data_IF_722681537531
#
_entry.id   IF_722681537531
#
_cell.length_a   1.000
_cell.length_b   1.000
_cell.length_c   1.000
_cell.angle_alpha   90.00
_cell.angle_beta   90.00
_cell.angle_gamma   90.00
#
_symmetry.space_group_name_H-M   'P 1'
#
loop_
_entity.id
_entity.type
_entity.pdbx_description
1 polymer ?
#
# COMPACT_ATOMS: atom_id res chain seq x y z
N UNK A 1 -18.16 17.51 12.52
CA UNK A 1 -18.36 18.81 12.61
C UNK A 1 -17.90 19.24 14.13
N UNK A 2 -17.38 18.76 14.88
CA UNK A 2 -17.35 18.63 16.48
C UNK A 2 -15.89 18.94 16.56
N UNK A 3 -14.90 19.10 15.36
CA UNK A 3 -13.52 18.71 15.69
C UNK A 3 -12.98 20.87 15.68
N UNK A 4 -13.32 20.60 15.12
CA UNK A 4 -13.08 22.60 14.46
C UNK A 4 -13.08 23.09 15.45
N UNK A 5 -13.76 23.62 16.31
CA UNK A 5 -14.16 24.27 17.98
C UNK A 5 -12.99 24.34 18.66
N UNK A 6 -11.82 23.69 18.80
CA UNK A 6 -10.36 24.15 19.37
C UNK A 6 -9.51 24.87 19.04
N UNK A 7 -9.71 25.19 17.33
CA UNK A 7 -8.58 25.97 17.06
C UNK A 7 -8.92 27.44 17.00
N UNK A 8 -8.36 28.56 17.39
CA UNK A 8 -8.31 29.73 17.51
C UNK A 8 -8.82 29.89 15.75
N UNK A 9 -9.47 30.92 15.46
CA UNK A 9 -9.43 31.68 14.09
C UNK A 9 -8.31 31.54 13.13
N UNK A 10 -7.58 32.23 13.50
CA UNK A 10 -6.01 32.40 12.94
C UNK A 10 -5.39 31.06 12.96
N UNK A 11 -5.42 30.39 13.78
CA UNK A 11 -4.59 28.92 13.43
C UNK A 11 -5.35 27.95 12.26
N UNK A 12 -7.38 28.22 11.95
CA UNK A 12 -7.78 28.28 11.39
C UNK A 12 -7.63 28.16 9.79
N UNK A 13 -6.99 29.64 9.84
CA UNK A 13 -6.55 30.48 8.23
C UNK A 13 -5.25 29.77 8.42
N UNK A 14 -4.26 29.90 8.80
CA UNK A 14 -3.05 29.06 8.48
C UNK A 14 -3.07 27.62 8.12
N UNK A 15 -3.95 26.64 8.61
CA UNK A 15 -4.10 25.31 8.32
C UNK A 15 -4.71 25.08 7.24
N UNK A 16 -6.20 26.02 7.09
CA UNK A 16 -6.75 26.09 5.63
C UNK A 16 -5.37 26.73 4.26
N UNK A 17 -4.67 27.40 4.66
CA UNK A 17 -3.55 27.94 3.76
C UNK A 17 -2.47 26.75 3.39
N UNK A 18 -2.27 26.10 4.54
CA UNK A 18 -1.24 25.09 4.39
C UNK A 18 -1.75 23.62 3.38
N UNK A 19 -3.47 23.67 3.60
CA UNK A 19 -3.89 22.47 3.20
C UNK A 19 -4.48 22.59 1.83
N UNK A 20 -4.71 23.80 1.45
CA UNK A 20 -5.17 24.23 0.14
C UNK A 20 -4.76 22.96 -0.93
N UNK A 21 -3.81 23.22 -1.36
CA UNK A 21 -2.95 22.22 -2.23
C UNK A 21 -3.49 20.12 -1.67
N UNK A 22 -3.88 19.71 -0.48
CA UNK A 22 -4.05 18.80 -0.04
C UNK A 22 -5.62 18.13 -0.64
N UNK A 23 -5.22 16.68 -0.45
CA UNK A 23 -6.78 15.66 -0.73
C UNK A 23 -7.17 15.68 0.47
N UNK A 24 -9.17 15.96 0.14
CA UNK A 24 -9.83 15.82 1.61
C UNK A 24 -8.98 15.02 2.34
N UNK A 25 -8.92 13.69 2.12
CA UNK A 25 -8.87 12.61 3.37
C UNK A 25 -6.86 12.54 4.36
N UNK A 26 -6.00 13.50 3.16
CA UNK A 26 -4.68 14.27 4.09
C UNK A 26 -5.22 15.32 4.53
N UNK A 27 -6.00 16.37 4.39
CA UNK A 27 -6.50 17.28 5.24
C UNK A 27 -7.11 16.81 6.38
N UNK A 28 -7.97 15.95 6.37
CA UNK A 28 -8.50 15.26 7.33
C UNK A 28 -7.29 14.74 8.26
N UNK A 29 -6.44 13.94 7.68
CA UNK A 29 -5.43 13.57 8.67
C UNK A 29 -4.47 14.81 9.09
N UNK A 30 -4.23 15.41 8.69
CA UNK A 30 -3.75 16.53 8.82
C UNK A 30 -4.47 17.64 10.30
N UNK A 31 -5.88 17.47 10.18
CA UNK A 31 -6.32 18.55 11.10
C UNK A 31 -6.32 17.47 12.23
N UNK A 32 -6.86 16.08 12.16
CA UNK A 32 -6.95 15.12 13.76
C UNK A 32 -5.51 15.16 14.29
N UNK A 33 -4.23 15.15 13.58
CA UNK A 33 -3.36 15.30 14.38
C UNK A 33 -3.27 16.76 14.78
N UNK A 34 -3.23 18.16 13.99
CA UNK A 34 -3.26 19.32 14.50
C UNK A 34 -4.13 19.43 16.09
N UNK A 35 -5.30 19.15 16.43
CA UNK A 35 -6.45 18.49 16.87
C UNK A 35 -5.68 17.95 18.21
N UNK A 36 -5.52 16.63 18.09
CA UNK A 36 -4.80 16.07 19.02
C UNK A 36 -3.80 16.52 20.01
N UNK A 37 -2.86 17.31 19.11
CA UNK A 37 -1.83 18.21 19.83
C UNK A 37 -2.24 19.80 20.71
N UNK A 38 -3.16 20.24 20.02
CA UNK A 38 -3.98 21.48 20.68
C UNK A 38 -4.91 21.25 22.22
N UNK A 39 -5.44 19.77 21.77
CA UNK A 39 -6.52 19.20 22.93
C UNK A 39 -5.09 19.00 24.65
N UNK A 40 -3.43 18.49 23.72
CA UNK A 40 -2.99 17.88 24.62
C UNK A 40 -1.87 19.07 25.56
N UNK A 41 -2.04 20.26 24.82
CA UNK A 41 -1.66 21.17 25.18
C UNK A 41 -2.28 22.27 25.90
N UNK A 42 -3.99 21.69 26.70
CA UNK A 42 -4.83 22.82 26.98
C UNK A 42 -5.19 23.99 26.20
N UNK A 43 -5.62 23.53 24.58
CA UNK A 43 -5.99 24.70 24.03
C UNK A 43 -4.90 25.96 23.91
N UNK A 44 -3.09 26.22 23.97
CA UNK A 44 -2.47 26.92 24.28
C UNK A 44 -2.33 26.97 22.63
N UNK A 45 -1.91 27.99 22.44
CA UNK A 45 -1.63 28.99 21.25
C UNK A 45 -0.42 28.05 20.38
N UNK A 46 -0.79 27.36 19.22
CA UNK A 46 -0.11 26.67 18.32
C UNK A 46 1.61 27.54 17.89
N UNK A 47 0.93 28.71 17.94
CA UNK A 47 2.36 29.85 17.08
C UNK A 47 3.58 29.65 18.49
N UNK A 48 2.61 29.61 19.78
CA UNK A 48 3.60 29.66 21.08
C UNK A 48 4.21 28.42 21.69
N UNK A 49 4.26 27.57 21.06
CA UNK A 49 4.56 26.33 21.16
C UNK A 49 5.74 25.90 21.40
N UNK A 50 6.53 25.25 22.40
CA UNK A 50 8.03 25.35 22.40
C UNK A 50 8.10 23.76 22.37
N UNK A 51 9.58 23.75 22.14
CA UNK A 51 10.20 22.05 21.72
C UNK A 51 10.29 21.40 22.86
N UNK A 52 10.09 21.46 24.11
CA UNK A 52 10.03 20.82 25.32
C UNK A 52 8.62 20.49 25.27
N UNK A 53 7.58 21.67 25.12
CA UNK A 53 6.33 21.06 24.70
C UNK A 53 6.08 19.80 23.90
N UNK A 54 6.85 19.61 22.92
CA UNK A 54 7.09 18.84 21.00
C UNK A 54 7.33 17.47 21.99
N UNK A 55 8.22 17.26 22.91
CA UNK A 55 8.57 16.28 23.62
C UNK A 55 8.15 15.64 24.57
N UNK A 56 7.35 15.98 25.19
CA UNK A 56 6.21 15.80 26.29
C UNK A 56 5.14 15.51 25.27
N UNK A 57 4.53 16.07 24.18
CA UNK A 57 3.36 15.63 23.58
C UNK A 57 4.26 14.18 22.76
N UNK A 58 5.42 14.22 21.96
CA UNK A 58 5.88 13.06 21.62
C UNK A 58 5.90 11.91 22.41
N UNK A 59 6.54 12.03 23.59
CA UNK A 59 6.46 10.77 24.57
C UNK A 59 5.15 10.86 25.04
N UNK A 60 4.16 11.15 25.28
CA UNK A 60 2.63 11.17 25.46
C UNK A 60 1.58 10.23 24.77
N UNK A 61 2.32 10.55 23.31
CA UNK A 61 2.10 10.21 21.71
C UNK A 61 2.82 8.58 21.95
N UNK A 62 3.73 8.27 22.58
CA UNK A 62 4.53 6.96 22.37
C UNK A 62 3.97 5.99 23.34
N UNK A 63 3.34 6.25 24.78
CA UNK A 63 2.77 6.04 25.59
C UNK A 63 1.33 5.49 25.12
N UNK A 64 0.61 6.21 24.22
CA UNK A 64 -0.55 5.41 23.46
C UNK A 64 -1.01 5.11 22.41
N UNK A 65 0.17 4.91 21.45
CA UNK A 65 0.07 4.42 20.00
C UNK A 65 1.13 3.66 19.48
N UNK A 66 0.99 2.83 18.64
CA UNK A 66 1.84 2.23 17.94
C UNK A 66 2.62 2.69 17.50
N UNK A 67 4.21 2.37 17.32
CA UNK A 67 4.94 3.12 16.80
C UNK A 67 4.80 3.46 15.72
N UNK A 68 4.49 3.17 14.73
CA UNK A 68 4.35 3.32 13.67
C UNK A 68 3.68 4.76 12.91
N UNK A 69 2.34 4.87 13.95
CA UNK A 69 1.24 5.59 14.52
C UNK A 69 2.07 7.34 14.91
N UNK A 70 3.12 6.85 16.13
CA UNK A 70 3.80 8.02 16.29
C UNK A 70 4.61 8.44 15.67
N UNK A 71 5.67 7.65 14.50
CA UNK A 71 5.87 8.12 13.14
C UNK A 71 4.56 9.43 12.56
N UNK A 72 4.03 8.69 12.32
CA UNK A 72 2.97 9.70 11.41
C UNK A 72 2.71 10.84 12.08
N UNK A 73 1.84 10.89 13.45
CA UNK A 73 1.78 11.79 13.88
C UNK A 73 3.22 12.92 14.27
N UNK A 74 4.17 12.59 14.42
CA UNK A 74 5.03 13.77 14.06
C UNK A 74 5.67 13.87 12.36
N UNK A 75 5.17 13.13 11.74
CA UNK A 75 5.80 13.73 10.68
C UNK A 75 4.77 15.04 9.96
N UNK A 76 3.34 14.40 10.55
CA UNK A 76 2.17 15.83 10.10
C UNK A 76 2.80 16.95 10.67
N UNK A 77 2.58 16.85 12.17
CA UNK A 77 3.14 18.09 13.04
C UNK A 77 3.91 18.93 12.69
N UNK A 78 5.85 18.10 12.28
CA UNK A 78 6.93 18.63 11.99
C UNK A 78 6.37 19.35 10.32
N UNK A 79 6.28 18.41 9.72
CA UNK A 79 5.40 19.16 8.23
C UNK A 79 4.37 20.22 8.31
N UNK A 80 3.59 20.19 9.20
CA UNK A 80 2.48 21.69 9.58
C UNK A 80 4.19 23.08 10.00
N UNK A 81 4.46 22.29 11.23
CA UNK A 81 5.24 23.54 11.33
C UNK A 81 6.94 23.98 10.68
N UNK A 82 6.64 23.29 9.67
CA UNK A 82 7.89 23.44 8.67
C UNK A 82 6.78 24.58 7.73
N UNK A 83 5.84 24.05 7.39
CA UNK A 83 4.97 25.42 6.80
C UNK A 83 4.89 26.83 7.78
N UNK A 84 4.78 26.47 8.77
CA UNK A 84 4.41 28.01 9.38
C UNK A 84 5.37 28.84 9.40
N UNK A 85 6.82 27.97 9.63
CA UNK A 85 8.03 28.23 9.93
C UNK A 85 8.62 29.24 8.53
N UNK A 86 8.61 28.11 7.45
CA UNK A 86 8.46 29.01 5.99
C UNK A 86 7.62 30.10 5.49
N UNK A 87 6.51 30.28 6.19
CA UNK A 87 5.64 31.48 6.06
C UNK A 87 5.85 32.66 7.05
N UNK A 88 6.71 32.72 8.13
CA UNK A 88 7.17 33.05 8.66
C UNK A 88 6.34 33.69 10.05
N UNK A 89 5.20 32.96 10.42
CA UNK A 89 4.38 33.00 11.25
C UNK A 89 4.72 32.42 12.70
N UNK A 90 6.06 31.48 12.63
CA UNK A 90 6.80 31.18 13.85
C UNK A 90 8.28 31.18 13.45
N UNK A 91 9.53 31.86 14.49
CA UNK A 91 10.66 32.11 13.84
C UNK A 91 11.34 30.82 13.34
N UNK A 92 10.82 29.50 14.34
CA UNK A 92 11.66 28.20 14.26
C UNK A 92 10.52 26.81 14.87
N UNK A 93 10.48 26.00 13.44
CA UNK A 93 10.18 24.93 13.78
C UNK A 93 10.67 23.96 15.23
N UNK A 94 9.71 24.10 16.23
CA UNK A 94 9.99 23.70 17.51
C UNK A 94 10.34 21.70 17.33
N UNK A 95 9.36 20.90 16.47
CA UNK A 95 9.87 19.68 16.16
C UNK A 95 11.03 19.75 15.54
N UNK A 96 11.98 20.90 14.84
CA UNK A 96 13.10 20.24 14.89
C UNK A 96 14.30 19.75 15.74
N UNK A 97 13.74 20.31 16.79
CA UNK A 97 14.86 19.50 17.85
C UNK A 97 13.75 18.08 18.68
N UNK A 98 13.08 17.99 18.11
CA UNK A 98 12.49 16.68 18.83
C UNK A 98 12.38 15.07 17.93
N UNK A 99 13.22 14.23 18.79
CA UNK A 99 13.90 12.88 18.09
C UNK A 99 12.84 12.11 17.49
N UNK A 100 12.72 12.21 16.08
CA UNK A 100 11.56 11.58 15.51
C UNK A 100 11.20 9.77 15.84
N UNK A 101 10.08 9.51 16.20
CA UNK A 101 10.18 8.00 16.09
C UNK A 101 10.29 7.27 15.16
N UNK A 102 11.53 6.22 15.67
CA UNK A 102 12.24 5.24 14.16
C UNK A 102 11.14 3.55 14.31
N UNK A 103 10.69 3.78 13.08
CA UNK A 103 9.94 2.15 12.82
C UNK A 103 11.02 1.60 12.02
N UNK A 104 11.18 0.76 12.13
CA UNK A 104 11.77 -0.33 11.34
C UNK A 104 11.03 -0.67 10.20
N UNK A 105 11.32 -0.08 9.24
CA UNK A 105 11.19 -0.55 7.53
C UNK A 105 11.58 -2.19 6.80
N UNK A 106 12.20 -2.76 7.96
CA UNK A 106 13.04 -4.08 7.29
C UNK A 106 11.42 -4.96 7.16
N UNK A 107 11.19 -5.27 5.67
CA UNK A 107 10.54 -6.38 5.21
C UNK A 107 10.88 -7.96 6.02
N UNK A 108 9.97 -8.74 6.70
CA UNK A 108 10.08 -9.75 6.94
C UNK A 108 9.51 -11.07 6.14
N UNK A 109 9.67 -12.26 6.59
CA UNK A 109 8.83 -13.01 5.87
C UNK A 109 7.57 -13.30 6.66
N UNK A 110 7.04 -12.82 7.42
CA UNK A 110 5.28 -12.37 8.07
C UNK A 110 5.21 -11.43 7.02
N UNK A 111 5.64 -10.48 6.70
CA UNK A 111 5.06 -9.30 5.40
C UNK A 111 4.67 -9.79 4.06
N UNK A 112 4.97 -11.74 3.82
CA UNK A 112 5.10 -11.56 2.67
C UNK A 112 4.76 -12.95 2.22
N UNK A 113 3.46 -13.25 1.77
CA UNK A 113 2.95 -14.94 1.37
C UNK A 113 4.10 -15.49 0.97
N UNK A 114 4.53 -17.15 0.84
CA UNK A 114 5.51 -17.75 0.44
C UNK A 114 4.41 -18.62 -0.90
N UNK A 115 5.30 -19.20 -1.78
CA UNK A 115 4.52 -20.03 -2.51
C UNK A 115 3.80 -20.84 -2.05
N UNK A 116 4.06 -21.59 -0.83
CA UNK A 116 3.32 -22.64 -0.13
C UNK A 116 1.56 -21.97 -0.24
N UNK A 117 2.02 -20.83 0.49
CA UNK A 117 0.55 -19.93 1.19
C UNK A 117 -0.04 -19.79 -0.47
N UNK A 118 0.83 -19.07 -1.53
CA UNK A 118 -0.31 -18.61 -2.47
C UNK A 118 -0.71 -19.61 -2.90
N UNK A 119 -0.22 -20.82 -2.96
CA UNK A 119 -0.76 -21.96 -3.56
C UNK A 119 -1.86 -22.33 -2.43
N UNK A 120 -2.24 -22.66 -1.35
CA UNK A 120 -3.07 -22.67 -0.32
C UNK A 120 -4.42 -21.30 -1.18
N UNK A 121 -4.09 -20.16 -1.13
CA UNK A 121 -5.40 -19.27 -2.21
C UNK A 121 -5.74 -19.86 -3.54
N UNK A 122 -4.69 -20.69 -4.21
CA UNK A 122 -4.74 -21.26 -5.42
C UNK A 122 -6.24 -21.63 -5.25
N UNK A 123 -6.27 -23.27 -4.17
CA UNK A 123 -7.05 -24.43 -3.98
C UNK A 123 -8.29 -24.03 -3.35
N UNK A 124 -8.21 -22.27 -2.52
CA UNK A 124 -9.66 -21.68 -2.52
C UNK A 124 -10.36 -20.80 -3.34
N UNK A 125 -9.87 -20.53 -5.00
CA UNK A 125 -10.52 -19.43 -5.90
C UNK A 125 -11.47 -20.15 -6.29
N UNK A 126 -11.69 -21.58 -6.69
CA UNK A 126 -12.93 -22.82 -6.69
C UNK A 126 -14.25 -22.07 -5.99
N UNK A 127 -13.96 -21.84 -5.06
CA UNK A 127 -14.91 -21.34 -4.01
C UNK A 127 -15.82 -20.11 -3.74
N UNK A 128 -14.39 -19.13 -4.49
CA UNK A 128 -14.87 -17.97 -4.69
C UNK A 128 -15.82 -17.38 -5.98
N UNK A 129 -16.66 -16.39 -6.15
CA UNK A 129 -17.45 -15.97 -7.33
C UNK A 129 -16.56 -15.55 -8.02
N UNK A 130 -16.76 -15.35 -9.73
CA UNK A 130 -16.35 -14.72 -10.63
C UNK A 130 -15.41 -13.90 -10.32
N UNK A 131 -16.14 -12.66 -10.17
CA UNK A 131 -15.64 -11.21 -9.56
C UNK A 131 -14.50 -11.46 -8.71
N UNK A 132 -14.92 -11.95 -7.30
CA UNK A 132 -13.60 -11.52 -6.57
C UNK A 132 -12.57 -12.93 -6.12
N UNK A 133 -12.48 -13.75 -7.31
CA UNK A 133 -11.69 -14.43 -8.00
C UNK A 133 -10.18 -13.69 -9.03
N UNK A 134 -11.18 -13.14 -9.68
CA UNK A 134 -10.33 -12.05 -10.29
C UNK A 134 -9.69 -11.09 -9.96
N UNK A 135 -10.61 -10.76 -8.54
CA UNK A 135 -9.98 -9.70 -7.70
C UNK A 135 -8.64 -10.24 -6.87
N UNK A 136 -8.92 -11.48 -6.58
CA UNK A 136 -7.48 -12.14 -5.90
C UNK A 136 -6.65 -12.23 -7.51
N UNK A 137 -6.88 -12.66 -7.96
CA UNK A 137 -5.08 -13.31 -9.16
C UNK A 137 -5.14 -11.75 -9.93
N UNK A 138 -5.86 -11.07 -9.77
CA UNK A 138 -5.36 -9.36 -10.78
C UNK A 138 -4.24 -9.00 -9.27
N UNK A 139 -4.69 -8.86 -8.49
CA UNK A 139 -3.75 -8.27 -7.15
C UNK A 139 -2.58 -9.52 -6.77
N UNK A 140 -2.80 -10.46 -6.94
CA UNK A 140 -1.39 -11.28 -7.10
C UNK A 140 -0.24 -11.20 -8.15
N UNK A 141 -0.73 -11.31 -9.37
CA UNK A 141 -0.12 -11.54 -10.58
C UNK A 141 0.15 -9.63 -10.59
N UNK A 142 -0.24 -8.85 -10.86
CA UNK A 142 0.32 -7.41 -11.39
C UNK A 142 0.78 -6.73 -9.65
N UNK A 143 0.99 -7.05 -8.55
CA UNK A 143 1.12 -6.73 -7.56
C UNK A 143 0.27 -4.77 -7.37
N UNK A 144 -0.47 -4.83 -8.30
CA UNK A 144 -0.86 -3.27 -7.90
C UNK A 144 -1.53 -2.69 -6.80
N UNK A 145 -1.60 -1.66 -6.33
CA UNK A 145 -2.32 -1.05 -5.34
C UNK A 145 -4.16 -1.38 -5.09
N UNK A 146 -4.77 -1.08 -4.40
CA UNK A 146 -6.22 -1.10 -3.99
C UNK A 146 -6.69 -0.25 -5.09
N UNK A 147 -6.08 1.25 -4.77
CA UNK A 147 -6.86 2.36 -5.42
C UNK A 147 -6.57 2.22 -6.75
N UNK A 148 -5.57 1.38 -7.34
CA UNK A 148 -5.54 1.17 -8.95
C UNK A 148 -6.41 0.50 -9.12
N UNK A 149 -6.42 -0.87 -8.71
CA UNK A 149 -7.87 -2.13 -8.79
C UNK A 149 -9.37 -1.34 -8.79
N UNK A 150 -9.40 -0.88 -7.72
CA UNK A 150 -10.98 -0.42 -7.74
C UNK A 150 -11.01 0.87 -8.74
N UNK A 151 -10.23 1.55 -9.26
CA UNK A 151 -10.18 2.58 -10.47
C UNK A 151 -9.96 2.10 -11.72
N UNK A 152 -9.82 0.37 -11.63
CA UNK A 152 -9.69 0.23 -13.52
C UNK A 152 -10.81 0.22 -14.03
N UNK A 153 -10.58 0.53 -15.35
CA UNK A 153 -11.74 0.90 -16.30
C UNK A 153 -11.14 -0.09 -17.56
N UNK A 154 -12.39 -0.71 -18.63
CA UNK A 154 -12.05 -1.29 -19.46
C UNK A 154 -11.24 -0.60 -20.58
N UNK A 155 -11.44 0.51 -20.75
CA UNK A 155 -10.12 1.22 -21.89
C UNK A 155 -8.65 1.40 -21.11
N UNK A 156 -8.68 0.90 -20.10
CA UNK A 156 -7.42 0.60 -19.12
C UNK A 156 -6.88 -0.76 -19.94
N UNK A 157 -7.49 -1.89 -20.32
CA UNK A 157 -7.15 -2.76 -20.21
C UNK A 157 -6.73 -3.00 -22.01
N UNK A 158 -5.54 -3.37 -22.37
CA UNK A 158 -5.27 -2.68 -23.64
C UNK A 158 -4.64 -4.03 -24.55
N UNK A 159 -4.28 -4.70 -25.98
CA UNK A 159 -3.98 -5.51 -26.73
C UNK A 159 -3.18 -4.97 -27.59
N UNK A 160 -1.76 -5.30 -27.56
CA UNK A 160 -1.12 -4.90 -28.62
C UNK A 160 -1.20 -6.38 -30.05
N UNK A 161 -0.44 -5.99 -31.13
CA UNK A 161 -0.65 -7.12 -32.04
C UNK A 161 -0.28 -8.12 -32.45
N UNK A 162 0.64 -8.72 -30.90
CA UNK A 162 0.63 -10.12 -31.20
C UNK A 162 -0.46 -11.00 -29.78
N UNK A 163 -1.28 -9.83 -29.92
CA UNK A 163 -2.45 -10.12 -28.47
C UNK A 163 -1.80 -10.44 -27.21
N UNK A 164 -0.90 -9.84 -27.08
CA UNK A 164 -0.52 -9.73 -25.88
C UNK A 164 -1.17 -8.74 -24.74
N UNK A 165 -1.96 -9.06 -23.88
CA UNK A 165 -2.52 -7.76 -23.11
C UNK A 165 -1.88 -7.12 -22.04
N UNK A 166 -1.77 -6.08 -21.77
CA UNK A 166 -1.97 -4.72 -20.79
C UNK A 166 -2.61 -4.28 -20.02
N UNK A 167 -2.20 -3.73 -18.76
CA UNK A 167 -3.24 -3.08 -18.00
C UNK A 167 -2.37 -1.84 -17.60
N UNK A 168 -2.95 -0.53 -18.18
CA UNK A 168 -2.99 0.96 -17.17
C UNK A 168 -3.21 0.96 -15.88
N UNK A 169 -2.11 1.02 -15.24
CA UNK A 169 -2.03 1.36 -13.36
C UNK A 169 -1.99 3.01 -13.28
N UNK A 170 -2.24 3.15 -12.13
CA UNK A 170 -1.92 4.50 -11.99
C UNK A 170 -2.10 5.49 -12.61
N UNK A 171 -1.87 6.80 -11.81
CA UNK A 171 -2.68 8.24 -12.90
C UNK A 171 -1.29 9.37 -12.65
N UNK A 172 -1.05 10.08 -13.64
CA UNK A 172 -0.20 11.09 -13.96
C UNK A 172 0.96 10.56 -13.96
N UNK A 173 2.05 11.62 -13.34
CA UNK A 173 3.31 10.76 -13.04
C UNK A 173 3.56 9.18 -12.61
N UNK A 174 2.58 9.18 -12.33
CA UNK A 174 2.56 7.40 -11.37
C UNK A 174 1.92 6.30 -12.54
N UNK A 175 1.56 6.54 -13.54
CA UNK A 175 1.12 5.85 -14.83
C UNK A 175 1.89 4.79 -15.06
N UNK A 176 1.58 3.86 -15.42
CA UNK A 176 2.62 2.50 -15.64
C UNK A 176 1.62 1.63 -16.55
N UNK A 177 2.15 1.13 -17.64
CA UNK A 177 1.78 -0.37 -18.75
C UNK A 177 2.23 -1.25 -17.84
N UNK A 178 1.69 -2.20 -17.32
CA UNK A 178 1.58 -3.65 -16.92
C UNK A 178 1.58 -4.93 -17.87
N UNK A 179 2.35 -5.83 -17.80
CA UNK A 179 1.78 -7.13 -18.89
C UNK A 179 0.70 -7.97 -17.77
N UNK A 180 -0.24 -8.35 -18.44
CA UNK A 180 -1.46 -9.20 -17.62
C UNK A 180 -1.01 -10.74 -18.23
N UNK A 181 -1.16 -11.70 -17.00
CA UNK A 181 -0.98 -12.77 -17.13
C UNK A 181 -1.92 -13.26 -18.02
N UNK A 182 -1.94 -14.18 -19.07
CA UNK A 182 -2.86 -14.60 -19.93
C UNK A 182 -4.45 -15.62 -19.42
N UNK A 183 -4.11 -15.95 -18.09
CA UNK A 183 -4.59 -16.49 -17.42
C UNK A 183 -5.38 -15.45 -16.36
N UNK A 184 -5.21 -14.36 -16.46
CA UNK A 184 -6.06 -13.30 -15.49
C UNK A 184 -7.08 -12.61 -16.67
N UNK A 185 -6.38 -12.37 -18.05
CA UNK A 185 -7.02 -11.52 -18.73
C UNK A 185 -8.26 -12.45 -19.25
N UNK A 186 -7.74 -14.26 -19.43
CA UNK A 186 -9.16 -14.98 -19.71
C UNK A 186 -10.46 -15.09 -18.13
N UNK A 187 -9.58 -14.67 -16.85
CA UNK A 187 -10.94 -14.82 -15.75
C UNK A 187 -11.59 -13.51 -16.06
N UNK A 188 -11.12 -12.21 -16.50
CA UNK A 188 -11.74 -10.45 -16.68
C UNK A 188 -12.96 -10.66 -17.97
N UNK A 189 -12.73 -11.37 -18.96
CA UNK A 189 -13.04 -11.79 -19.74
C UNK A 189 -14.16 -13.07 -19.50
N UNK A 190 -14.26 -14.23 -19.03
CA UNK A 190 -14.89 -14.96 -18.32
C UNK A 190 -16.12 -14.10 -17.15
N UNK A 191 -15.32 -13.23 -16.74
CA UNK A 191 -16.34 -11.93 -15.56
C UNK A 191 -17.47 -11.48 -16.51
N UNK A 192 -16.89 -10.77 -17.07
CA UNK A 192 -17.25 -9.86 -18.30
C UNK A 192 -18.50 -10.28 -18.95
N UNK A 193 -18.66 -11.69 -19.52
CA UNK A 193 -19.42 -12.45 -19.88
C UNK A 193 -20.74 -12.82 -19.04
N UNK A 194 -20.13 -13.14 -17.34
CA UNK A 194 -20.95 -13.87 -16.55
C UNK A 194 -21.51 -12.19 -16.44
N UNK A 195 -21.12 -11.10 -16.31
CA UNK A 195 -21.68 -10.25 -15.61
C UNK A 195 -22.87 -9.29 -16.86
N UNK A 196 -23.17 -10.19 -17.71
CA UNK A 196 -24.38 -9.42 -19.11
C UNK A 196 -23.50 -8.86 -20.18
N UNK A 197 -22.32 -8.26 -19.81
CA UNK A 197 -21.70 -7.07 -20.61
C UNK A 197 -20.80 -7.45 -21.42
N UNK A 198 -21.05 -8.77 -22.14
CA UNK A 198 -20.13 -8.99 -23.57
C UNK A 198 -21.08 -8.79 -24.70
N UNK A 199 -22.48 -8.56 -24.42
CA UNK A 199 -22.73 -7.96 -25.47
C UNK A 199 -23.13 -6.57 -26.05
N UNK A 200 -23.03 -6.01 -24.89
CA UNK A 200 -23.20 -4.69 -24.40
C UNK A 200 -21.75 -3.75 -24.82
N UNK A 201 -21.34 -2.91 -26.00
CA UNK A 201 -20.46 -2.20 -26.17
C UNK A 201 -20.20 -1.34 -25.09
N UNK A 202 -19.63 -1.65 -23.84
CA UNK A 202 -19.22 -0.58 -22.62
C UNK A 202 -18.73 0.59 -23.47
N UNK A 203 -18.91 1.61 -22.69
CA UNK A 203 -18.98 2.54 -22.67
C UNK A 203 -17.28 2.07 -21.88
N UNK A 204 -16.04 2.94 -22.48
CA UNK A 204 -14.52 2.68 -22.38
C UNK A 204 -14.71 3.24 -20.82
N UNK A 205 -15.23 3.90 -20.62
CA UNK A 205 -15.04 4.85 -19.05
C UNK A 205 -15.32 3.94 -18.46
N UNK A 206 -16.01 3.10 -18.73
CA UNK A 206 -16.57 2.08 -17.37
C UNK A 206 -16.18 1.20 -16.56
N UNK A 207 -16.22 1.07 -15.32
CA UNK A 207 -15.25 0.54 -14.12
C UNK A 207 -15.64 -1.03 -14.43
N UNK A 208 -14.00 -1.93 -14.26
CA UNK A 208 -13.93 -3.17 -14.60
C UNK A 208 -15.08 -4.12 -13.26
N UNK A 209 -14.35 -3.45 -11.88
CA UNK A 209 -15.10 -3.98 -11.11
C UNK A 209 -16.18 -3.06 -10.47
N UNK A 210 -17.39 -3.81 -10.48
CA UNK A 210 -18.83 -3.19 -9.92
C UNK A 210 -19.52 -3.78 -8.77
N UNK A 211 -20.11 -2.80 -7.97
CA UNK A 211 -21.24 -3.87 -7.36
C UNK A 211 -22.70 -3.49 -7.96
N UNK A 212 -23.31 -4.37 -7.05
CA UNK A 212 -25.13 -4.35 -7.50
C UNK A 212 -25.44 -3.01 -7.23
N UNK A 213 -24.67 -2.18 -5.98
CA UNK A 213 -25.44 -0.62 -5.76
C UNK A 213 -24.35 0.78 -6.19
N UNK A 214 -23.33 0.06 -6.86
CA UNK A 214 -22.27 0.90 -7.64
C UNK A 214 -21.55 0.77 -8.88
N UNK A 215 -21.55 1.88 -9.57
CA UNK A 215 -20.61 1.33 -10.70
C UNK A 215 -19.24 1.39 -10.69
N UNK A 216 -18.83 0.98 -9.45
CA UNK A 216 -17.46 0.97 -8.76
C UNK A 216 -17.16 0.45 -7.14
N UNK A 217 -16.79 -0.31 -7.00
CA UNK A 217 -16.33 -1.38 -6.14
C UNK A 217 -15.42 -0.46 -5.35
N UNK A 218 -15.73 -0.39 -4.18
CA UNK A 218 -14.61 0.50 -2.80
C UNK A 218 -13.45 -0.47 -2.38
N UNK A 219 -12.88 0.02 -1.98
CA UNK A 219 -11.53 -0.47 -1.64
C UNK A 219 -11.68 -1.13 -0.02
N UNK A 220 -13.02 -0.55 0.79
CA UNK A 220 -13.02 -0.80 1.88
C UNK A 220 -13.95 -2.26 1.24
N UNK A 221 -14.64 -2.75 -0.05
CA UNK A 221 -14.89 -3.67 -0.26
C UNK A 221 -13.65 -5.04 -0.89
N UNK A 222 -12.79 -4.35 -1.10
CA UNK A 222 -12.00 -5.09 -1.88
C UNK A 222 -11.34 -5.61 -0.71
N UNK A 223 -10.94 -4.89 0.60
CA UNK A 223 -10.50 -5.63 1.64
C UNK A 223 -11.23 -6.55 2.50
N UNK A 224 -11.94 -6.71 2.46
CA UNK A 224 -13.59 -7.79 2.83
C UNK A 224 -13.11 -9.07 2.09
N UNK A 225 -13.47 -8.85 0.66
CA UNK A 225 -13.06 -9.47 -0.06
C UNK A 225 -11.87 -10.63 0.41
N UNK A 226 -10.61 -9.98 -0.24
CA UNK A 226 -9.54 -10.42 0.20
C UNK A 226 -9.07 -10.64 1.71
N UNK A 227 -10.03 -10.50 2.83
CA UNK A 227 -10.06 -11.06 4.29
C UNK A 227 -10.85 -12.52 4.30
N UNK A 228 -12.36 -12.42 3.60
CA UNK A 228 -12.56 -13.37 3.34
C UNK A 228 -11.81 -14.86 2.53
N UNK A 229 -11.13 -14.39 1.80
CA UNK A 229 -10.50 -15.44 0.61
C UNK A 229 -9.45 -15.84 1.42
N UNK A 230 -8.45 -14.77 2.26
CA UNK A 230 -7.35 -15.28 3.29
C UNK A 230 -7.82 -16.48 4.08
N UNK A 231 -9.01 -15.86 5.16
CA UNK A 231 -9.72 -16.09 6.31
C UNK A 231 -9.85 -18.21 5.54
N UNK A 232 -10.28 -18.56 4.36
CA UNK A 232 -10.95 -19.75 3.89
C UNK A 232 -9.35 -20.31 3.37
N UNK A 233 -8.50 -19.60 3.16
CA UNK A 233 -7.09 -20.50 3.16
C UNK A 233 -6.02 -20.50 4.69
N UNK A 234 -7.05 -20.24 5.69
CA UNK A 234 -6.08 -19.94 6.50
C UNK A 234 -4.93 -19.26 6.96
N UNK A 235 -5.45 -18.71 6.19
CA UNK A 235 -4.02 -16.95 6.12
C UNK A 235 -4.68 -15.61 6.68
N UNK A 236 -5.39 -15.97 7.58
CA UNK A 236 -5.76 -14.58 8.33
C UNK A 236 -4.84 -13.72 8.66
N UNK A 237 -3.51 -13.77 9.24
CA UNK A 237 -2.52 -12.61 9.44
C UNK A 237 -2.41 -12.11 8.04
N UNK A 238 -2.65 -12.08 6.37
CA UNK A 238 -2.40 -11.64 6.04
C UNK A 238 -3.41 -10.74 5.86
N UNK A 239 -3.30 -9.79 4.79
CA UNK A 239 -4.06 -8.49 4.13
C UNK A 239 -3.58 -8.13 2.57
N UNK A 240 -5.02 -7.53 2.20
CA UNK A 240 -4.50 -7.10 0.66
C UNK A 240 -3.30 -6.59 0.55
N UNK A 241 -2.53 -5.20 1.18
CA UNK A 241 -1.10 -5.06 0.54
C UNK A 241 -0.19 -6.10 0.43
N UNK A 242 -0.26 -7.33 1.33
CA UNK A 242 0.60 -8.02 1.85
C UNK A 242 1.12 -8.90 0.36
N UNK A 243 -0.03 -8.75 -0.63
CA UNK A 243 0.09 -9.49 -2.08
C UNK A 243 1.04 -8.54 -3.06
N UNK A 244 0.82 -7.31 -2.75
CA UNK A 244 2.02 -6.25 -3.35
C UNK A 244 3.61 -6.58 -3.19
N UNK A 245 3.14 -7.26 -1.50
CA UNK A 245 5.20 -7.40 -0.96
C UNK A 245 5.61 -8.61 -1.44
N UNK A 246 4.62 -9.82 -1.58
CA UNK A 246 4.41 -10.91 -2.05
C UNK A 246 4.76 -11.03 -3.57
N UNK A 247 4.32 -10.35 -4.21
CA UNK A 247 4.66 -10.17 -6.08
C UNK A 247 6.18 -9.44 -5.94
N UNK A 248 6.71 -8.82 -5.01
CA UNK A 248 7.57 -8.24 -5.43
C UNK A 248 8.58 -9.21 -4.86
N UNK A 249 9.02 -9.81 -3.69
CA UNK A 249 9.43 -10.82 -2.88
C UNK A 249 9.79 -12.12 -3.80
N UNK A 250 8.36 -12.85 -4.70
CA UNK A 250 8.56 -13.82 -5.24
C UNK A 250 8.92 -13.53 -6.72
N UNK A 251 8.85 -12.50 -6.82
CA UNK A 251 9.52 -12.22 -8.71
C UNK A 251 10.96 -11.82 -8.35
N UNK A 252 11.48 -11.35 -7.09
CA UNK A 252 12.96 -11.47 -7.37
C UNK A 252 13.94 -13.16 -6.44
N UNK A 253 12.80 -13.88 -6.05
CA UNK A 253 13.47 -15.12 -6.00
C UNK A 253 13.42 -16.13 -6.98
N UNK A 254 12.55 -15.87 -8.11
CA UNK A 254 12.65 -16.23 -9.14
C UNK A 254 13.23 -15.65 -9.99
N UNK A 255 14.28 -14.71 -9.81
CA UNK A 255 15.25 -14.04 -10.85
C UNK A 255 14.84 -12.78 -11.44
N UNK A 256 13.91 -12.14 -11.19
CA UNK A 256 13.83 -10.97 -11.42
C UNK A 256 14.37 -9.81 -11.56
N UNK A 257 14.57 -9.03 -12.16
CA UNK A 257 15.66 -7.43 -11.98
C UNK A 257 14.87 -6.70 -11.18
N UNK A 258 15.66 -6.10 -10.53
CA UNK A 258 14.96 -4.75 -9.28
C UNK A 258 14.52 -3.92 -9.87
N UNK A 259 14.84 -3.39 -11.31
CA UNK A 259 14.57 -2.19 -12.07
C UNK A 259 13.07 -2.69 -12.42
N UNK A 260 12.98 -3.89 -13.21
CA UNK A 260 11.95 -3.96 -13.85
C UNK A 260 10.59 -4.68 -12.55
N UNK A 261 10.75 -5.04 -11.36
CA UNK A 261 10.30 -4.82 -10.50
C UNK A 261 10.05 -3.76 -10.37
N UNK A 262 10.67 -2.54 -9.85
CA UNK A 262 10.29 -0.94 -9.80
C UNK A 262 9.54 -0.44 -10.82
N UNK A 263 9.73 -0.86 -12.22
CA UNK A 263 9.39 -0.32 -13.17
C UNK A 263 7.57 -1.01 -13.01
N UNK A 264 7.72 -2.11 -12.78
CA UNK A 264 6.10 -2.72 -12.72
C UNK A 264 5.33 -2.43 -11.81
N UNK A 265 5.92 -2.05 -10.26
CA UNK A 265 5.16 -2.01 -9.08
C UNK A 265 4.99 -0.22 -9.15
N UNK A 266 5.63 0.38 -10.22
CA UNK A 266 5.81 2.12 -9.94
C UNK A 266 6.35 2.98 -8.70
N UNK A 267 7.31 2.10 -8.21
CA UNK A 267 8.46 2.61 -7.23
C UNK A 267 9.28 3.49 -8.01
N UNK A 268 9.64 4.69 -6.90
CA UNK A 268 10.44 5.74 -7.61
C UNK A 268 11.36 5.23 -7.80
N UNK A 269 12.20 4.11 -6.53
CA UNK A 269 13.41 4.09 -6.44
C UNK A 269 13.64 2.20 -6.07
N UNK A 270 14.88 1.40 -6.91
CA UNK A 270 14.84 -0.15 -7.12
C UNK A 270 14.95 -0.05 -5.60
N UNK A 271 15.63 0.78 -4.53
CA UNK A 271 16.07 0.16 -3.16
C UNK A 271 14.42 -0.28 -2.29
N UNK A 272 13.56 0.19 -3.15
CA UNK A 272 12.36 -0.85 -2.85
C UNK A 272 12.20 -2.04 -2.61
N UNK A 273 12.90 -2.45 -4.00
CA UNK A 273 12.76 -4.02 -4.36
C UNK A 273 13.91 -4.46 -3.77
N UNK A 274 15.14 -4.05 -3.68
CA UNK A 274 16.22 -4.54 -2.55
C UNK A 274 15.74 -4.90 -1.20
N UNK A 275 14.50 -4.18 -0.34
CA UNK A 275 13.83 -4.93 0.83
C UNK A 275 13.58 -6.23 0.57
N UNK A 276 13.29 -6.34 -0.58
CA UNK A 276 12.70 -7.93 -0.43
C UNK A 276 13.29 -8.82 -0.96
N UNK A 277 14.96 -8.43 -1.55
CA UNK A 277 15.83 -9.66 -1.60
C UNK A 277 16.36 -10.76 -1.18
N UNK A 278 16.09 -10.39 0.38
CA UNK A 278 16.49 -10.70 1.67
C UNK A 278 15.45 -11.46 2.39
N UNK A 279 14.33 -11.07 2.40
CA UNK A 279 12.92 -11.60 2.55
C UNK A 279 12.54 -12.97 3.03
N UNK A 280 12.67 -13.74 1.67
CA UNK A 280 12.48 -15.33 0.81
C UNK A 280 14.00 -16.20 1.07
N UNK A 281 14.92 -14.81 1.19
CA UNK A 281 16.61 -15.87 1.52
C UNK A 281 16.74 -16.61 2.88
N UNK A 282 16.12 -16.40 3.79
CA UNK A 282 16.12 -17.03 4.90
C UNK A 282 15.38 -17.85 5.40
N UNK A 283 14.74 -18.05 4.27
CA UNK A 283 13.68 -19.13 4.36
C UNK A 283 13.69 -20.52 3.85
N UNK A 284 14.11 -20.25 3.05
CA UNK A 284 14.49 -21.28 1.68
C UNK A 284 16.31 -21.45 1.10
N UNK A 285 17.05 -21.15 2.20
CA UNK A 285 18.62 -21.20 1.93
C UNK A 285 18.81 -23.08 1.81
N UNK A 286 18.43 -23.26 1.10
CA UNK A 286 18.70 -24.39 0.17
C UNK A 286 20.53 -24.48 0.42
N UNK A 287 20.93 -23.73 0.35
CA UNK A 287 22.67 -23.57 0.87
C UNK A 287 23.66 -24.69 1.22
N UNK A 288 22.93 -25.15 1.95
CA UNK A 288 23.94 -26.53 3.24
C UNK A 288 23.07 -27.80 2.13
N UNK A 289 22.06 -27.68 1.15
CA UNK A 289 21.71 -28.53 0.68
C UNK A 289 22.10 -28.65 -0.76
N UNK A 290 22.86 -27.25 -0.89
CA UNK A 290 23.38 -27.37 -2.36
C UNK A 290 24.73 -27.39 -2.33
N UNK A 291 25.44 -27.05 -1.50
CA UNK A 291 27.19 -27.93 -0.65
C UNK A 291 26.70 -29.10 -0.76
N UNK A 292 25.71 -29.75 0.01
CA UNK A 292 25.86 -31.13 0.32
C UNK A 292 25.87 -32.27 -0.70
N UNK A 293 24.68 -31.56 -2.12
CA UNK A 293 24.47 -32.26 -3.35
C UNK A 293 25.15 -32.21 -4.04
N UNK A 294 26.34 -31.15 -4.19
CA UNK A 294 27.78 -30.72 -5.45
C UNK A 294 28.44 -32.15 -4.60
N UNK A 295 28.52 -32.94 -5.86
CA UNK A 295 29.47 -34.12 -5.74
C UNK A 295 30.97 -33.98 -6.04
N UNK A 296 31.14 -32.97 -5.54
CA UNK A 296 32.68 -32.63 -4.99
C UNK A 296 33.33 -32.42 -3.34
N UNK A 297 32.05 -32.87 -2.91
CA UNK A 297 32.25 -32.75 -1.40
C UNK A 297 32.01 -34.26 -0.79
N UNK A 298 31.67 -35.32 -1.28
CA UNK A 298 31.63 -37.01 -1.41
C UNK A 298 32.75 -37.19 -0.59
N UNK A 299 32.46 -37.14 0.45
CA UNK A 299 33.03 -37.78 2.35
C UNK A 299 32.86 -39.82 1.68
N UNK A 300 33.88 -40.02 0.96
CA UNK A 300 33.66 -41.45 1.02
C UNK A 300 33.92 -41.90 2.50
N UNK A 301 32.80 -42.35 2.97
CA UNK A 301 32.45 -43.47 3.55
C UNK A 301 32.96 -44.72 3.35
N UNK A 302 34.41 -45.03 3.52
CA UNK A 302 34.63 -46.66 3.96
C UNK A 302 34.65 -47.13 5.16
#
# INVERSE_FOLDING_TARGET
>A
MENTTILTDKEFEIFNQFSQKLNPNTKHDYLSKIVLMKAFLEEKDLLEVTKYECNEFIDYVKDKYAKSTCEKIYSYLHSFYNFMNKKKYIEINPFTYVKKPEVSRIKTKDDVLSVQEINKLVEILPKLNIRDRVIMIFLATTGCLLNELVNLKWKDIIMDEKNNTYVRLGKNKKERVVKLHPYCFKLIEDYRDYSGLSEVILPTNDFVFTTQKSNSITDRNVRLIVKKALDYAGLSQYSAKDFRHSFAAISLRLGADEEDIKKQLGWSDKYYAIRYKYVLNFVDSESVDYIMNNDHLSINNK
#
